data_IF_161615507237
#
_entry.id   IF_161615507237
#
_cell.length_a   1.000
_cell.length_b   1.000
_cell.length_c   1.000
_cell.angle_alpha   90.00
_cell.angle_beta   90.00
_cell.angle_gamma   90.00
#
_symmetry.space_group_name_H-M   'P 1'
#
loop_
_entity.id
_entity.type
_entity.pdbx_description
1 polymer ?
#
# COMPACT_ATOMS: atom_id res chain seq x y z
N UNK A 1 -41.35 8.88 -7.90
CA UNK A 1 -40.46 9.01 -8.28
C UNK A 1 -38.75 9.25 -7.89
N UNK A 2 -38.92 10.44 -7.36
CA UNK A 2 -37.78 11.07 -6.29
C UNK A 2 -37.38 10.28 -4.96
N UNK A 3 -38.97 9.45 -4.49
CA UNK A 3 -38.74 8.87 -3.45
C UNK A 3 -38.64 7.11 -3.60
N UNK A 4 -38.13 6.71 -4.55
CA UNK A 4 -37.99 5.88 -4.94
C UNK A 4 -36.76 5.43 -5.89
N UNK A 5 -35.86 6.64 -6.08
CA UNK A 5 -34.68 6.96 -6.32
C UNK A 5 -33.89 7.27 -5.13
N UNK A 6 -34.15 7.96 -4.02
CA UNK A 6 -33.64 8.20 -3.00
C UNK A 6 -33.99 6.69 -2.28
N UNK A 7 -34.74 5.92 -1.75
CA UNK A 7 -35.32 4.30 -1.34
C UNK A 7 -33.96 3.59 -1.85
N UNK A 8 -33.84 3.70 -3.52
CA UNK A 8 -32.95 2.81 -4.00
C UNK A 8 -31.11 3.38 -3.74
N UNK A 9 -31.24 4.84 -3.20
CA UNK A 9 -30.01 5.20 -3.15
C UNK A 9 -29.62 4.99 -1.73
N UNK A 10 -30.37 4.45 -0.96
CA UNK A 10 -30.30 4.85 0.86
C UNK A 10 -30.10 2.61 0.99
N UNK A 11 -30.65 2.00 0.49
CA UNK A 11 -30.50 0.39 -0.09
C UNK A 11 -29.26 0.53 -0.35
N UNK A 12 -28.72 0.85 -1.65
CA UNK A 12 -27.16 0.84 -2.19
C UNK A 12 -25.91 1.15 -0.93
N UNK A 13 -26.70 2.45 0.17
CA UNK A 13 -26.01 2.89 0.80
C UNK A 13 -25.66 1.80 1.91
N UNK A 14 -26.66 1.13 2.32
CA UNK A 14 -27.06 0.34 3.43
C UNK A 14 -25.99 -1.12 2.91
N UNK A 15 -26.13 -1.66 2.23
CA UNK A 15 -25.71 -3.10 1.43
C UNK A 15 -23.81 -2.36 0.90
N UNK A 16 -23.81 -1.14 0.63
CA UNK A 16 -22.11 -0.81 0.67
C UNK A 16 -21.86 -1.27 1.91
N UNK A 17 -22.49 -0.56 2.98
CA UNK A 17 -22.22 -1.09 4.72
C UNK A 17 -22.04 -1.88 4.96
N UNK A 18 -23.10 -2.61 4.80
CA UNK A 18 -23.07 -4.48 4.90
C UNK A 18 -21.86 -5.05 4.54
N UNK A 19 -21.58 -5.17 2.91
CA UNK A 19 -20.52 -5.35 2.15
C UNK A 19 -19.21 -5.24 2.58
N UNK A 20 -19.41 -3.92 3.39
CA UNK A 20 -17.98 -3.14 3.59
C UNK A 20 -17.66 -4.19 4.91
N UNK A 21 -18.63 -4.22 6.24
CA UNK A 21 -18.33 -5.35 7.21
C UNK A 21 -17.89 -6.69 6.82
N UNK A 22 -19.29 -7.32 5.95
CA UNK A 22 -18.67 -8.90 5.34
C UNK A 22 -17.67 -9.07 4.64
N UNK A 23 -16.77 -8.03 3.99
CA UNK A 23 -15.63 -8.12 2.66
C UNK A 23 -14.64 -8.33 3.12
N UNK A 24 -14.35 -8.00 4.61
CA UNK A 24 -12.90 -8.73 4.93
C UNK A 24 -12.27 -10.24 5.37
N UNK A 25 -13.09 -10.68 4.98
CA UNK A 25 -12.97 -12.27 5.78
C UNK A 25 -11.86 -12.60 5.05
N UNK A 26 -11.08 -13.23 6.06
CA UNK A 26 -9.91 -14.44 5.98
C UNK A 26 -8.62 -13.69 5.17
N UNK A 27 -8.38 -13.29 3.99
CA UNK A 27 -7.21 -13.10 3.47
C UNK A 27 -6.30 -11.67 2.78
N UNK A 28 -7.18 -10.45 3.15
CA UNK A 28 -7.05 -9.12 2.65
C UNK A 28 -5.33 -9.03 3.76
N UNK A 29 -5.80 -9.59 5.57
CA UNK A 29 -4.82 -9.00 6.13
C UNK A 29 -3.28 -10.22 5.68
N UNK A 30 -2.97 -10.91 5.10
CA UNK A 30 -2.44 -12.03 4.92
C UNK A 30 -1.88 -11.67 4.02
N UNK A 31 -2.08 -11.05 2.75
CA UNK A 31 -1.81 -10.90 1.61
C UNK A 31 -0.92 -9.47 1.97
N UNK A 32 -1.43 -8.15 2.88
CA UNK A 32 -0.77 -7.20 3.28
C UNK A 32 0.61 -7.77 4.17
N UNK A 33 0.57 -8.52 4.99
CA UNK A 33 1.59 -9.18 5.63
C UNK A 33 2.23 -9.77 5.21
N UNK A 34 2.00 -10.14 4.16
CA UNK A 34 3.19 -11.45 3.13
C UNK A 34 3.64 -10.22 1.74
N UNK A 35 3.46 -9.05 2.19
CA UNK A 35 4.40 -7.99 1.38
C UNK A 35 5.14 -7.21 2.36
N UNK A 36 4.75 -7.26 3.34
CA UNK A 36 5.43 -6.46 4.58
C UNK A 36 6.93 -7.62 4.68
N UNK A 37 6.23 -8.70 4.57
CA UNK A 37 7.48 -9.89 4.54
C UNK A 37 8.58 -9.69 3.49
N UNK A 38 7.92 -9.59 2.43
CA UNK A 38 8.55 -9.70 1.23
C UNK A 38 9.64 -8.11 1.04
N UNK A 39 9.24 -7.26 1.78
CA UNK A 39 9.80 -5.75 1.95
C UNK A 39 11.29 -6.35 2.75
N UNK A 40 10.45 -6.61 4.26
CA UNK A 40 11.62 -7.40 5.01
C UNK A 40 12.79 -8.26 4.45
N UNK A 41 12.53 -8.89 3.61
CA UNK A 41 13.33 -9.97 2.84
C UNK A 41 14.03 -9.10 1.75
N UNK A 42 14.04 -7.93 1.30
CA UNK A 42 14.51 -7.46 0.15
C UNK A 42 15.66 -6.60 1.18
N UNK A 43 15.19 -6.34 1.92
CA UNK A 43 15.80 -5.00 2.94
C UNK A 43 17.01 -6.24 3.63
N UNK A 44 16.64 -6.87 3.83
CA UNK A 44 17.38 -7.56 4.40
C UNK A 44 19.02 -8.28 3.39
N UNK A 45 18.36 -8.81 2.11
CA UNK A 45 19.25 -9.29 1.27
C UNK A 45 19.73 -7.85 0.51
N UNK A 46 19.21 -6.90 0.35
CA UNK A 46 19.74 -5.61 0.34
C UNK A 46 21.18 -5.07 1.16
N UNK A 47 20.87 -5.54 2.74
CA UNK A 47 21.84 -5.07 3.18
C UNK A 47 23.35 -6.44 3.25
N UNK A 48 23.31 -7.39 3.14
CA UNK A 48 24.02 -8.54 3.18
C UNK A 48 24.67 -8.16 1.33
N UNK A 49 23.97 -8.10 0.96
CA UNK A 49 24.46 -8.03 -0.63
C UNK A 49 25.21 -6.83 -1.33
N UNK A 50 24.37 -5.53 -1.13
CA UNK A 50 25.00 -4.18 -1.28
C UNK A 50 25.78 -3.54 -0.43
N UNK A 51 27.30 -4.12 -0.30
CA UNK A 51 28.39 -3.25 0.31
C UNK A 51 28.29 -2.24 0.33
N UNK A 52 28.04 -1.11 -0.92
CA UNK A 52 27.58 0.17 -0.91
C UNK A 52 26.07 0.82 -2.28
N UNK A 53 25.36 0.46 -1.47
CA UNK A 53 23.91 0.76 -2.06
C UNK A 53 23.86 2.34 -2.75
N UNK A 54 25.08 3.02 -2.55
CA UNK A 54 25.03 4.02 -3.07
C UNK A 54 25.97 4.70 -4.33
N UNK A 55 27.06 3.28 -4.24
CA UNK A 55 27.95 3.11 -5.96
C UNK A 55 27.25 2.41 -6.70
N UNK A 56 25.92 1.71 -6.20
CA UNK A 56 24.98 0.60 -6.82
C UNK A 56 23.70 1.13 -6.83
N UNK A 57 23.03 2.30 -7.25
CA UNK A 57 21.88 3.06 -7.09
C UNK A 57 20.83 1.85 -8.30
N UNK A 58 21.41 1.34 -8.66
CA UNK A 58 20.64 0.34 -9.75
C UNK A 58 19.91 -0.98 -9.65
N UNK A 59 20.79 -1.84 -8.60
CA UNK A 59 20.87 -3.21 -8.10
C UNK A 59 19.99 -2.62 -7.12
N UNK A 60 20.13 -1.67 -5.95
CA UNK A 60 18.93 -0.88 -5.26
C UNK A 60 17.78 -0.92 -5.76
N UNK A 61 17.49 0.19 -6.71
CA UNK A 61 15.93 -0.03 -7.42
C UNK A 61 15.48 -1.09 -8.16
N UNK A 62 16.00 -2.05 -8.70
CA UNK A 62 15.88 -2.84 -9.31
C UNK A 62 15.41 -4.25 -8.17
N UNK A 63 16.32 -4.44 -6.81
CA UNK A 63 15.40 -5.32 -6.10
C UNK A 63 14.23 -4.45 -6.06
N UNK A 64 13.72 -3.11 -4.93
CA UNK A 64 12.59 -2.63 -4.82
C UNK A 64 11.67 -3.01 -5.84
N UNK A 65 12.09 -3.17 -6.97
CA UNK A 65 10.58 -3.05 -8.33
C UNK A 65 10.39 -4.56 -8.17
N UNK A 66 11.31 -5.72 -8.32
CA UNK A 66 10.90 -6.56 -8.19
C UNK A 66 10.00 -7.09 -7.02
N UNK A 67 10.58 -6.27 -5.60
CA UNK A 67 9.76 -6.73 -4.51
C UNK A 67 8.17 -5.84 -4.50
N UNK A 68 7.94 -5.01 -5.36
CA UNK A 68 6.77 -4.27 -5.50
C UNK A 68 6.06 -4.96 -6.44
N UNK A 69 6.93 -5.36 -7.46
CA UNK A 69 6.18 -6.84 -8.80
C UNK A 69 5.30 -8.23 -7.64
N UNK A 70 6.40 -8.40 -6.94
CA UNK A 70 6.00 -9.50 -6.06
C UNK A 70 4.65 -9.45 -5.52
N UNK A 71 5.01 -8.12 -4.40
CA UNK A 71 3.83 -7.57 -3.50
C UNK A 71 2.29 -7.38 -4.14
N UNK A 72 2.36 -6.47 -5.61
CA UNK A 72 1.38 -6.21 -6.36
C UNK A 72 0.79 -8.06 -6.95
N UNK A 73 1.55 -8.94 -7.23
CA UNK A 73 1.11 -10.09 -7.76
C UNK A 73 0.27 -10.96 -6.43
N UNK A 74 0.82 -11.11 -5.63
CA UNK A 74 0.44 -11.61 -4.06
C UNK A 74 -0.96 -10.62 -3.86
N UNK A 75 -1.28 -9.26 -4.08
CA UNK A 75 -2.63 -8.58 -4.00
C UNK A 75 -3.52 -9.27 -4.79
N UNK A 76 -2.63 -9.13 -6.07
CA UNK A 76 -3.60 -9.46 -7.69
C UNK A 76 -4.28 -10.94 -7.48
N UNK A 77 -3.28 -11.78 -6.84
CA UNK A 77 -3.46 -13.34 -7.06
C UNK A 77 -4.78 -13.48 -5.52
N UNK A 78 -4.62 -12.77 -5.06
CA UNK A 78 -5.77 -12.78 -3.36
C UNK A 78 -7.07 -11.76 -3.87
N UNK A 79 -6.93 -11.04 -5.34
CA UNK A 79 -8.28 -10.42 -5.08
C UNK A 79 -8.77 -11.34 -6.26
N UNK A 80 -8.17 -11.93 -6.85
CA UNK A 80 -8.69 -12.87 -8.14
C UNK A 80 -9.33 -14.06 -7.54
N UNK A 81 -8.22 -14.52 -6.37
CA UNK A 81 -9.09 -15.62 -5.88
C UNK A 81 -10.18 -15.19 -4.67
N UNK A 82 -10.58 -13.93 -4.43
CA UNK A 82 -11.07 -13.44 -3.64
C UNK A 82 -12.55 -13.37 -4.29
N UNK A 83 -12.65 -12.76 -5.53
CA UNK A 83 -13.63 -12.09 -6.40
C UNK A 83 -14.41 -13.47 -7.37
N UNK A 84 -13.11 -15.27 -7.33
CA UNK A 84 -14.14 -16.36 -7.14
C UNK A 84 -15.07 -16.79 -6.35
N UNK A 85 -14.41 -16.83 -5.34
CA UNK A 85 -14.98 -17.22 -4.06
C UNK A 85 -16.40 -17.11 -3.87
N UNK A 86 -16.11 -15.22 -3.57
CA UNK A 86 -17.53 -14.65 -2.86
C UNK A 86 -18.01 -13.84 -4.24
N UNK A 87 -19.19 -14.12 -4.06
CA UNK A 87 -20.22 -13.65 -5.15
C UNK A 87 -20.95 -11.70 -4.96
N UNK A 88 -19.88 -11.47 -3.94
CA UNK A 88 -20.02 -9.54 -3.70
C UNK A 88 -19.59 -8.46 -4.50
N UNK A 89 -20.17 -8.71 -5.51
CA UNK A 89 -19.95 -7.78 -6.78
C UNK A 89 -19.60 -6.27 -6.30
N UNK A 90 -20.25 -5.97 -4.72
CA UNK A 90 -19.88 -4.23 -4.32
C UNK A 90 -18.19 -4.69 -3.63
N UNK A 91 -18.39 -5.53 -2.85
CA UNK A 91 -17.08 -5.49 -2.50
C UNK A 91 -16.08 -5.45 -3.23
N UNK A 92 -15.85 -6.04 -4.42
CA UNK A 92 -14.68 -6.40 -5.47
C UNK A 92 -14.66 -4.85 -6.23
N UNK A 93 -15.80 -4.55 -6.61
CA UNK A 93 -16.01 -2.79 -6.95
C UNK A 93 -15.28 -1.63 -6.18
N UNK A 94 -15.86 -2.10 -4.54
CA UNK A 94 -14.25 -1.21 -3.81
C UNK A 94 -13.37 -1.23 -3.54
N UNK A 95 -12.89 -2.32 -4.00
CA UNK A 95 -11.39 -2.51 -4.16
C UNK A 95 -11.03 -1.72 -5.47
N UNK A 96 -11.76 -2.46 -6.65
CA UNK A 96 -11.57 -1.77 -7.80
C UNK A 96 -11.10 -0.55 -7.59
N UNK A 97 -11.96 0.56 -6.70
CA UNK A 97 -11.97 1.86 -6.97
C UNK A 97 -10.66 2.72 -6.16
N UNK A 98 -10.94 1.87 -5.39
CA UNK A 98 -9.38 1.76 -4.22
C UNK A 98 -7.86 1.24 -5.13
N UNK A 99 -7.83 0.63 -6.21
CA UNK A 99 -6.74 0.98 -6.72
C UNK A 99 -7.01 1.54 -8.09
N UNK A 100 -7.55 2.25 -8.71
CA UNK A 100 -7.91 3.21 -9.60
C UNK A 100 -7.61 4.64 -8.76
N UNK A 101 -7.94 4.43 -6.98
CA UNK A 101 -7.85 6.07 -6.91
C UNK A 101 -5.85 6.05 -6.72
N UNK A 102 -5.42 4.78 -5.98
CA UNK A 102 -4.41 4.63 -5.67
C UNK A 102 -3.23 4.93 -7.20
N UNK A 103 -3.54 4.03 -8.37
CA UNK A 103 -2.99 4.19 -9.42
C UNK A 103 -2.30 5.54 -10.03
N UNK A 104 -2.85 6.52 -9.79
CA UNK A 104 -1.93 7.73 -10.27
C UNK A 104 -0.67 7.99 -9.30
N UNK A 105 -0.87 7.75 -8.16
CA UNK A 105 0.62 7.77 -6.92
C UNK A 105 1.17 6.72 -7.20
N UNK A 106 1.40 5.68 -7.29
CA UNK A 106 2.37 4.26 -8.19
C UNK A 106 2.66 5.07 -9.54
N UNK A 107 1.78 5.25 -10.59
CA UNK A 107 2.57 6.06 -11.87
C UNK A 107 3.91 6.89 -11.59
N UNK A 108 2.81 7.69 -11.36
CA UNK A 108 4.20 8.78 -10.44
C UNK A 108 5.01 8.68 -9.95
N UNK A 109 5.37 7.60 -8.90
CA UNK A 109 6.40 6.97 -8.64
C UNK A 109 7.35 6.18 -9.23
N UNK A 110 7.07 5.57 -10.03
CA UNK A 110 7.77 4.25 -11.32
C UNK A 110 8.24 5.77 -11.94
N UNK A 111 7.77 6.70 -12.50
CA UNK A 111 8.13 7.79 -13.56
C UNK A 111 9.15 8.89 -12.62
N UNK A 112 8.94 8.97 -11.54
CA UNK A 112 9.42 9.93 -10.61
C UNK A 112 11.03 9.08 -10.51
N UNK A 113 11.03 7.94 -10.15
CA UNK A 113 12.22 6.90 -10.19
C UNK A 113 13.11 7.02 -11.90
N UNK A 114 12.38 6.87 -12.58
CA UNK A 114 12.86 6.50 -14.25
C UNK A 114 13.55 7.71 -14.61
N UNK A 115 12.73 9.52 -14.10
CA UNK A 115 13.34 10.72 -14.37
C UNK A 115 14.75 10.73 -13.61
N UNK A 116 14.25 10.67 -12.50
CA UNK A 116 15.47 11.14 -11.38
C UNK A 116 16.85 10.07 -11.73
N UNK A 117 16.55 8.43 -12.20
CA UNK A 117 17.88 8.05 -12.44
C UNK A 117 18.08 8.38 -13.85
N UNK A 118 17.32 9.09 -15.03
CA UNK A 118 17.61 9.51 -16.02
C UNK A 118 18.91 11.61 -16.31
N UNK A 119 17.99 11.57 -15.15
CA UNK A 119 18.54 13.09 -15.43
C UNK A 119 18.80 13.62 -14.30
N UNK A 120 18.54 13.22 -12.91
CA UNK A 120 19.17 13.83 -11.57
C UNK A 120 19.71 12.84 -10.69
N UNK A 121 20.70 11.75 -10.77
CA UNK A 121 21.49 10.84 -10.10
C UNK A 121 21.43 11.06 -8.73
N UNK A 122 22.12 12.19 -8.19
CA UNK A 122 22.61 13.31 -7.54
C UNK A 122 21.46 13.24 -6.52
N UNK A 123 19.93 13.05 -6.91
CA UNK A 123 18.92 13.32 -5.99
C UNK A 123 18.53 11.91 -5.53
N UNK A 124 18.83 10.92 -6.18
CA UNK A 124 18.52 9.00 -5.77
C UNK A 124 18.00 9.04 -3.92
N UNK A 125 19.29 9.90 -3.73
CA UNK A 125 19.05 9.80 -2.28
C UNK A 125 17.25 9.80 -1.64
N UNK A 126 16.76 10.57 -2.05
CA UNK A 126 15.10 11.31 -2.10
C UNK A 126 14.50 10.74 -2.30
N UNK A 127 14.51 9.91 -3.47
CA UNK A 127 13.32 8.13 -3.68
C UNK A 127 12.84 7.48 -2.66
N UNK A 128 13.51 7.44 -2.05
CA UNK A 128 12.90 6.39 -0.67
C UNK A 128 11.45 7.14 -0.11
N UNK A 129 12.18 8.06 0.70
CA UNK A 129 10.86 9.08 0.86
C UNK A 129 9.94 9.58 -0.01
N UNK A 130 10.35 10.00 -1.07
CA UNK A 130 9.22 10.42 -2.42
C UNK A 130 8.41 9.49 -2.12
N UNK A 131 8.74 8.44 -2.43
CA UNK A 131 8.05 6.77 -2.60
C UNK A 131 7.12 6.59 -1.71
N UNK A 132 7.42 6.50 -0.43
CA UNK A 132 6.30 6.72 0.83
C UNK A 132 5.63 7.45 0.92
N UNK A 133 5.55 9.12 0.64
CA UNK A 133 5.03 9.98 0.43
C UNK A 133 4.03 9.73 -0.70
N UNK A 134 3.98 9.15 -2.05
CA UNK A 134 3.56 9.05 -2.59
C UNK A 134 2.41 7.66 -2.10
N UNK A 135 2.65 6.54 -1.68
CA UNK A 135 1.72 5.70 -0.92
C UNK A 135 1.31 5.97 -0.30
N UNK A 136 1.34 7.11 0.63
CA UNK A 136 0.21 7.87 1.59
C UNK A 136 -0.54 8.43 1.05
N UNK A 137 0.22 9.17 -0.03
CA UNK A 137 -1.33 9.87 -0.56
C UNK A 137 -2.21 9.06 -1.41
N UNK A 138 -1.72 8.16 -2.37
CA UNK A 138 -2.55 7.01 -2.82
C UNK A 138 -3.49 6.51 -1.52
N UNK A 139 -2.97 5.59 -0.45
CA UNK A 139 -3.51 5.22 0.69
C UNK A 139 -4.66 6.47 0.83
N UNK A 140 -4.75 7.70 0.78
CA UNK A 140 -5.23 9.20 1.29
C UNK A 140 -6.70 9.04 0.24
N UNK A 141 -6.45 9.20 -0.60
CA UNK A 141 -7.23 8.86 -1.56
C UNK A 141 -8.06 7.48 -2.06
N UNK A 142 -7.50 6.68 -1.82
CA UNK A 142 -8.73 5.66 -1.48
C UNK A 142 -9.67 5.43 0.32
N UNK A 143 -8.88 6.31 0.88
CA UNK A 143 -9.73 6.35 2.40
C UNK A 143 -11.57 6.23 2.06
N UNK A 144 -12.01 6.78 1.45
CA UNK A 144 -13.17 6.79 0.83
C UNK A 144 -14.17 5.53 0.31
N UNK A 145 -12.99 4.79 -0.11
CA UNK A 145 -13.44 3.46 -0.30
C UNK A 145 -12.72 2.36 0.08
N UNK A 146 -12.60 2.38 1.24
CA UNK A 146 -11.86 1.83 1.93
C UNK A 146 -12.22 1.86 3.89
N UNK A 147 -12.14 0.66 5.16
CA UNK A 147 -12.16 1.24 6.59
C UNK A 147 -11.63 2.53 6.19
N UNK A 148 -12.38 3.35 7.23
CA UNK A 148 -11.59 5.11 7.23
C UNK A 148 -10.20 4.73 8.46
N UNK A 149 -10.22 3.47 9.30
CA UNK A 149 -8.95 3.53 10.23
C UNK A 149 -7.60 3.17 8.99
N UNK A 150 -7.98 2.98 8.20
CA UNK A 150 -6.46 2.78 6.83
C UNK A 150 -6.10 3.82 6.90
N UNK A 151 -6.60 5.45 7.11
CA UNK A 151 -5.77 6.43 7.16
C UNK A 151 -5.15 6.31 8.09
N UNK A 152 -4.76 5.85 9.36
CA UNK A 152 -3.56 5.50 10.13
C UNK A 152 -2.40 5.11 9.51
N UNK A 153 -2.02 3.88 8.30
CA UNK A 153 -1.40 3.45 7.79
C UNK A 153 -1.01 4.41 6.87
N UNK A 154 -1.99 5.27 5.96
CA UNK A 154 -1.50 6.43 5.16
C UNK A 154 -0.97 7.67 6.21
N UNK A 155 -1.10 7.84 7.23
CA UNK A 155 -0.62 8.99 8.00
C UNK A 155 0.48 8.46 8.52
N UNK A 156 1.23 6.77 8.87
CA UNK A 156 2.19 6.49 9.50
C UNK A 156 3.61 6.78 7.64
N UNK A 157 2.90 6.25 6.57
CA UNK A 157 3.71 6.40 5.19
C UNK A 157 3.93 8.13 5.38
N UNK A 158 2.95 8.83 5.16
CA UNK A 158 3.19 10.37 5.53
C UNK A 158 4.64 10.96 6.02
N UNK A 159 4.23 10.12 8.08
CA UNK A 159 5.55 10.84 8.43
C UNK A 159 6.98 10.54 8.45
N UNK A 160 7.02 8.62 7.72
CA UNK A 160 7.46 8.28 7.41
C UNK A 160 8.73 8.89 6.50
N UNK A 161 7.93 9.41 5.60
CA UNK A 161 8.12 9.72 4.14
C UNK A 161 9.40 10.77 4.39
N UNK A 162 8.83 12.05 5.23
CA UNK A 162 9.53 13.30 5.43
C UNK A 162 10.60 12.85 5.93
N UNK A 163 10.30 12.16 7.17
CA UNK A 163 11.46 11.72 8.17
C UNK A 163 12.54 11.24 7.55
N UNK A 164 12.28 9.86 6.56
CA UNK A 164 13.10 9.57 5.62
C UNK A 164 14.18 10.82 5.06
N UNK A 165 13.15 11.47 4.32
CA UNK A 165 13.87 12.59 3.33
C UNK A 165 14.39 13.46 4.55
N UNK A 166 14.38 13.42 5.76
CA UNK A 166 14.79 14.36 6.44
C UNK A 166 16.13 13.44 6.81
N UNK A 167 16.21 12.64 7.24
CA UNK A 167 17.46 11.66 8.19
C UNK A 167 18.30 11.35 6.44
N UNK A 168 17.81 11.86 5.10
CA UNK A 168 18.84 10.87 4.27
C UNK A 168 19.51 12.29 3.95
N UNK A 169 18.62 13.57 3.92
CA UNK A 169 19.75 14.85 3.59
C UNK A 169 20.72 15.15 4.06
N UNK A 170 21.36 14.32 5.74
CA UNK A 170 22.19 14.37 6.26
C UNK A 170 23.12 13.90 5.82
N UNK A 171 23.21 12.39 5.59
CA UNK A 171 24.17 11.86 4.75
C UNK A 171 24.31 11.81 3.18
N UNK A 172 23.02 11.70 2.67
CA UNK A 172 22.90 11.83 0.71
C UNK A 172 22.89 10.37 0.64
N UNK A 173 22.60 8.93 1.21
CA UNK A 173 23.28 8.20 1.40
C UNK A 173 21.99 7.12 1.07
N UNK A 174 22.08 6.11 -0.04
CA UNK A 174 21.17 5.30 0.08
C UNK A 174 21.08 3.65 1.06
N UNK A 175 20.17 3.51 1.64
CA UNK A 175 20.00 2.54 2.99
C UNK A 175 18.52 1.85 2.54
N UNK A 176 19.09 0.40 2.66
CA UNK A 176 18.49 0.00 2.63
C UNK A 176 16.95 -0.83 3.63
N UNK A 177 17.24 0.27 4.83
CA UNK A 177 16.41 0.41 5.96
C UNK A 177 15.35 1.90 6.15
N UNK A 178 16.01 2.71 4.92
CA UNK A 178 15.24 3.97 4.86
C UNK A 178 13.50 3.06 3.84
N UNK A 179 13.84 2.53 3.07
CA UNK A 179 12.06 1.77 2.22
C UNK A 179 11.79 0.71 3.82
N UNK A 180 12.85 -0.40 3.82
CA UNK A 180 12.42 -1.51 4.71
C UNK A 180 11.30 -1.05 6.06
N UNK A 181 12.04 -0.36 6.57
CA UNK A 181 11.43 -0.28 7.73
C UNK A 181 10.32 0.40 7.74
N UNK A 182 10.40 1.22 7.45
CA UNK A 182 8.79 1.87 6.93
C UNK A 182 7.72 1.22 6.23
N UNK A 183 8.12 0.24 5.46
CA UNK A 183 7.07 -0.79 4.34
C UNK A 183 6.90 -1.39 5.30
N UNK A 184 7.70 -2.26 6.51
CA UNK A 184 7.03 -3.05 7.73
C UNK A 184 6.57 -2.80 8.23
N UNK A 185 6.45 -1.74 9.22
CA UNK A 185 6.03 -1.62 9.90
C UNK A 185 4.28 -0.92 9.31
N UNK A 186 4.20 -0.62 7.94
CA UNK A 186 2.96 0.12 7.21
C UNK A 186 2.26 -1.06 6.72
N UNK A 187 2.63 -2.27 6.36
CA UNK A 187 1.98 -2.86 5.99
C UNK A 187 1.86 -4.28 6.88
N UNK A 188 2.39 -3.96 8.28
CA UNK A 188 1.68 -4.82 9.40
C UNK A 188 0.86 -3.94 9.91
N UNK A 189 1.13 -2.60 10.15
CA UNK A 189 -0.15 -1.78 10.43
C UNK A 189 -1.26 -1.97 9.95
N UNK A 190 -1.54 -2.31 7.87
CA UNK A 190 -2.16 -2.36 7.22
C UNK A 190 -3.16 -3.81 7.26
N UNK A 191 -2.30 -4.57 7.52
CA UNK A 191 -2.57 -6.40 7.69
C UNK A 191 -3.38 -5.82 9.42
N UNK A 192 -3.08 -5.37 10.15
CA UNK A 192 -3.78 -5.65 11.28
C UNK A 192 -4.50 -4.49 11.64
N UNK A 193 -5.03 -3.82 10.71
CA UNK A 193 -6.27 -3.31 10.92
C UNK A 193 -7.51 -3.95 9.85
N UNK A 194 -6.95 -4.18 8.63
CA UNK A 194 -7.61 -5.09 8.07
C UNK A 194 -8.23 -5.93 8.86
N UNK A 195 -7.28 -7.19 9.56
CA UNK A 195 -7.68 -8.02 10.28
C UNK A 195 -8.70 -7.61 11.44
N UNK A 196 -8.25 -6.45 12.39
CA UNK A 196 -9.43 -6.32 13.06
C UNK A 196 -11.06 -5.95 12.56
N UNK A 197 -10.77 -5.35 11.56
CA UNK A 197 -12.16 -4.63 10.58
C UNK A 197 -12.90 -5.88 9.99
N UNK A 198 -12.20 -7.08 9.73
CA UNK A 198 -12.62 -8.64 9.55
C UNK A 198 -13.26 -9.07 10.90
N UNK A 199 -12.88 -9.08 11.81
CA UNK A 199 -13.15 -9.93 13.66
C UNK A 199 -14.68 -9.10 13.81
N UNK A 200 -14.73 -7.66 13.57
CA UNK A 200 -15.97 -6.74 14.76
C UNK A 200 -17.16 -6.91 14.31
N UNK A 201 -17.07 -8.33 13.57
CA UNK A 201 -18.40 -8.89 13.58
C UNK A 201 -19.11 -10.18 14.10
N UNK A 202 -18.15 -10.71 14.39
CA UNK A 202 -18.55 -12.19 15.02
C UNK A 202 -19.12 -11.70 17.36
N UNK A 203 -19.23 -10.96 17.06
CA UNK A 203 -19.82 -10.05 18.58
C UNK A 203 -21.29 -9.44 18.54
N UNK A 204 -22.01 -10.43 18.00
CA UNK A 204 -23.81 -10.11 18.36
C UNK A 204 -23.63 -11.41 19.24
N UNK A 205 -23.91 -11.76 19.98
CA UNK A 205 -24.64 -12.92 20.86
C UNK A 205 -26.01 -12.64 20.73
#
# INVERSE_FOLDING_TARGET
MRDLDKALADIVAIRSQIAAGTAFRGYGPAAMAATGAVALITAILQFWLLDDPTGEPLGFFIGWFIAAALSGLIIGIEMRARSRRHHSGLADAMIHQAVEQFLPAGIAGVLLAVVMWKFATETLWLLPGLWQILVSLGIFASVRSLPRTVAFAGAWYFVSGFAVVALASQTKLLSPWTMGLPFVIGQSMMAAILYVASGDHDVEV
#
